data_IF_912515070992
#
_entry.id   IF_912515070992
#
_cell.length_a   1.000
_cell.length_b   1.000
_cell.length_c   1.000
_cell.angle_alpha   90.00
_cell.angle_beta   90.00
_cell.angle_gamma   90.00
#
_symmetry.space_group_name_H-M   'P 1'
#
loop_
_entity.id
_entity.type
_entity.pdbx_description
1 polymer ?
#
# COMPACT_ATOMS: atom_id res chain seq x y z
N UNK A 1 19.12 0.85 -4.77
CA UNK A 1 17.95 0.99 -4.08
C UNK A 1 17.08 1.05 -5.51
N UNK A 2 15.88 0.39 -6.27
CA UNK A 2 15.69 0.68 -7.92
C UNK A 2 13.99 1.55 -7.04
N UNK A 3 14.05 3.01 -7.56
CA UNK A 3 12.77 3.55 -7.07
C UNK A 3 11.41 3.06 -7.79
N UNK A 4 11.68 2.91 -8.68
CA UNK A 4 10.63 2.90 -10.19
C UNK A 4 10.27 1.24 -9.79
N UNK A 5 10.70 -0.02 -8.92
CA UNK A 5 10.55 -0.97 -8.66
C UNK A 5 9.27 -0.52 -7.39
N UNK A 6 9.90 0.42 -6.91
CA UNK A 6 9.02 0.33 -5.32
C UNK A 6 7.77 0.91 -5.40
N UNK A 7 7.50 1.44 -6.98
CA UNK A 7 6.37 2.16 -7.01
C UNK A 7 5.68 1.41 -8.34
N UNK A 8 5.74 0.26 -8.51
CA UNK A 8 5.81 -0.89 -9.94
C UNK A 8 4.02 -1.13 -9.89
N UNK A 9 3.74 -1.31 -8.82
CA UNK A 9 1.86 -1.33 -8.28
C UNK A 9 1.18 -0.42 -8.57
N UNK A 10 0.53 -0.40 -9.85
CA UNK A 10 -0.04 1.37 -10.16
C UNK A 10 -1.33 1.62 -10.33
N UNK A 11 -2.24 0.15 -9.78
CA UNK A 11 -3.59 -0.49 -9.55
C UNK A 11 -3.95 -0.66 -8.10
N UNK A 12 -4.86 -0.67 -7.24
CA UNK A 12 -4.90 -1.52 -6.54
C UNK A 12 -5.08 -3.17 -6.92
N UNK A 13 -4.80 -3.93 -6.21
CA UNK A 13 -4.95 -5.35 -6.58
C UNK A 13 -6.29 -6.01 -6.66
N UNK A 14 -6.27 -7.07 -7.24
CA UNK A 14 -7.71 -7.47 -7.38
C UNK A 14 -8.33 -7.56 -5.91
N UNK A 15 -7.25 -8.92 -5.39
CA UNK A 15 -8.17 -8.79 -3.84
C UNK A 15 -7.55 -7.40 -2.91
N UNK A 16 -7.21 -6.58 -3.35
CA UNK A 16 -6.69 -5.48 -2.16
C UNK A 16 -7.24 -5.56 -0.90
N UNK A 17 -6.78 -5.02 0.49
CA UNK A 17 -7.58 -4.89 1.84
C UNK A 17 -8.46 -3.56 1.65
N UNK A 18 -7.66 -2.35 0.88
CA UNK A 18 -8.26 -1.25 0.68
C UNK A 18 -9.67 -1.18 -0.80
N UNK A 19 -10.14 -2.25 -1.48
CA UNK A 19 -11.09 -2.19 -2.28
C UNK A 19 -12.46 -1.95 -1.42
N UNK A 20 -13.23 -1.29 -1.88
CA UNK A 20 -14.81 -1.19 -1.55
C UNK A 20 -15.04 -2.42 -1.26
N UNK A 21 -15.03 -4.00 -2.30
CA UNK A 21 -15.77 -5.04 -2.19
C UNK A 21 -14.22 -6.29 -2.76
N UNK A 22 -14.27 -7.32 -2.51
CA UNK A 22 -13.82 -8.28 -2.84
C UNK A 22 -12.01 -7.75 -2.33
N UNK A 23 -11.77 -7.53 -1.50
CA UNK A 23 -10.48 -7.45 -0.67
C UNK A 23 -10.59 -8.73 -0.26
N UNK A 24 -9.02 -8.91 0.47
CA UNK A 24 -8.66 -10.25 1.48
C UNK A 24 -9.84 -9.82 2.47
N UNK A 25 -10.08 -10.26 3.63
CA UNK A 25 -10.29 -10.83 4.98
C UNK A 25 -9.26 -10.20 5.49
N UNK A 26 -8.84 -9.55 6.60
CA UNK A 26 -7.60 -9.31 8.09
C UNK A 26 -9.09 -9.72 8.91
N UNK A 27 -7.98 -9.96 9.57
CA UNK A 27 -8.56 -9.71 11.26
C UNK A 27 -9.36 -8.48 11.87
N UNK A 28 -10.04 -9.04 12.37
CA UNK A 28 -10.68 -7.14 12.85
C UNK A 28 -10.08 -6.16 13.55
N UNK A 29 -10.64 -5.17 13.20
CA UNK A 29 -9.87 -4.17 13.24
C UNK A 29 -8.89 -4.00 13.36
N UNK A 30 -7.76 -4.96 12.13
CA UNK A 30 -6.37 -5.27 11.48
C UNK A 30 -6.61 -3.76 10.55
N UNK A 31 -7.30 -3.87 9.54
CA UNK A 31 -7.35 -2.69 8.45
C UNK A 31 -7.36 -1.35 9.25
N UNK A 32 -8.23 -1.43 10.18
CA UNK A 32 -8.15 0.51 10.70
C UNK A 32 -6.86 0.41 11.80
N UNK A 33 -6.22 -0.14 12.10
CA UNK A 33 -5.29 -0.31 12.88
C UNK A 33 -4.08 0.08 12.03
N UNK A 34 -3.69 -0.42 10.75
CA UNK A 34 -3.15 0.13 9.39
C UNK A 34 -3.36 1.27 8.99
N UNK A 35 -4.67 1.65 8.49
CA UNK A 35 -5.41 3.05 8.57
C UNK A 35 -4.58 4.40 9.57
N UNK A 36 -4.80 3.95 10.52
CA UNK A 36 -4.21 4.86 11.92
C UNK A 36 -3.36 4.89 11.34
N UNK A 37 -2.04 3.95 11.80
CA UNK A 37 -0.77 4.18 11.82
C UNK A 37 -0.25 4.99 10.65
N UNK A 38 -0.87 4.64 9.23
CA UNK A 38 -0.72 5.43 7.84
C UNK A 38 -1.15 6.89 8.21
N UNK A 39 -1.80 6.79 8.83
CA UNK A 39 -2.09 8.74 9.36
C UNK A 39 -1.74 9.30 10.20
N UNK A 40 -0.57 8.59 11.13
CA UNK A 40 -0.10 8.89 12.38
C UNK A 40 1.60 9.10 12.11
N UNK A 41 1.74 8.31 10.83
CA UNK A 41 3.16 8.61 10.60
C UNK A 41 3.55 8.75 9.47
N UNK A 42 4.69 9.83 9.18
CA UNK A 42 5.02 10.64 7.72
C UNK A 42 6.15 9.08 7.37
N UNK A 43 6.26 8.23 7.78
CA UNK A 43 7.23 7.36 7.29
C UNK A 43 7.02 5.70 7.03
N UNK A 44 5.73 5.86 7.31
CA UNK A 44 5.21 4.14 7.65
C UNK A 44 4.63 3.88 5.92
N UNK A 45 4.49 2.92 5.63
CA UNK A 45 4.27 2.56 4.64
C UNK A 45 3.78 1.27 4.49
N UNK A 46 2.77 1.20 3.39
CA UNK A 46 2.13 -0.24 3.12
C UNK A 46 2.96 -0.96 2.20
N UNK A 47 3.13 -2.06 2.05
CA UNK A 47 3.76 -2.86 1.54
C UNK A 47 2.53 -3.70 0.83
N UNK A 48 2.66 -4.05 -0.69
CA UNK A 48 1.47 -4.56 -1.36
C UNK A 48 1.32 -6.24 -1.47
N UNK A 49 0.69 -7.10 -0.57
CA UNK A 49 0.70 -8.16 -0.11
C UNK A 49 1.40 -9.20 -1.28
N UNK A 50 0.60 -8.78 -2.59
CA UNK A 50 1.22 -9.63 -3.73
C UNK A 50 2.81 -9.54 -4.12
N UNK A 51 3.60 -8.61 -3.46
CA UNK A 51 4.39 -8.18 -3.88
C UNK A 51 5.72 -8.87 -3.20
N UNK A 52 5.12 -8.87 -1.65
CA UNK A 52 5.71 -9.58 -0.87
C UNK A 52 5.78 -11.16 -0.49
N UNK A 53 5.40 -11.73 -0.41
CA UNK A 53 4.86 -13.41 -1.05
C UNK A 53 5.29 -14.03 -2.21
N UNK A 54 5.75 -13.14 -3.38
CA UNK A 54 5.78 -14.04 -4.54
C UNK A 54 7.19 -14.47 -4.91
N UNK A 55 7.96 -14.81 -3.56
CA UNK A 55 9.55 -14.98 -3.50
C UNK A 55 10.38 -15.92 -2.13
N UNK A 56 9.53 -16.53 -2.22
CA UNK A 56 10.46 -17.47 -0.99
C UNK A 56 10.12 -16.92 0.57
N UNK A 57 9.32 -16.65 1.21
CA UNK A 57 9.22 -16.87 2.79
C UNK A 57 8.39 -17.39 2.81
N UNK A 58 8.06 -18.65 2.31
CA UNK A 58 7.05 -19.90 2.83
C UNK A 58 7.31 -19.85 4.20
N UNK A 59 6.27 -19.30 4.85
CA UNK A 59 6.08 -19.68 6.44
C UNK A 59 7.14 -20.31 7.41
N UNK A 60 8.19 -19.13 7.59
CA UNK A 60 9.27 -19.51 8.73
C UNK A 60 8.48 -18.78 9.62
N UNK A 61 8.32 -19.77 10.61
CA UNK A 61 7.54 -18.51 12.09
C UNK A 61 7.70 -17.36 12.11
N UNK A 62 5.84 -17.66 12.87
CA UNK A 62 5.58 -15.92 13.51
C UNK A 62 6.71 -15.15 13.80
N UNK A 63 7.22 -14.20 13.34
CA UNK A 63 7.93 -13.15 14.28
C UNK A 63 8.91 -12.44 13.14
N UNK A 64 9.64 -13.08 12.12
CA UNK A 64 10.61 -12.32 11.01
C UNK A 64 10.68 -12.42 9.72
N UNK A 65 9.83 -11.07 9.51
CA UNK A 65 10.02 -10.51 8.37
C UNK A 65 11.40 -9.88 7.57
N UNK A 66 11.50 -11.12 6.72
CA UNK A 66 13.02 -10.60 5.55
C UNK A 66 12.80 -10.16 4.24
N UNK A 67 13.38 -8.80 4.26
CA UNK A 67 12.96 -8.77 2.88
C UNK A 67 13.45 -9.30 1.36
N UNK A 68 12.65 -9.45 0.55
CA UNK A 68 12.74 -10.33 -0.72
C UNK A 68 13.33 -9.62 -1.59
N UNK A 69 13.34 -8.06 -1.30
CA UNK A 69 13.83 -7.06 -2.81
C UNK A 69 12.81 -6.85 -3.76
N UNK A 70 11.69 -7.63 -4.02
CA UNK A 70 10.21 -7.56 -4.83
C UNK A 70 9.00 -6.88 -4.70
N UNK A 71 9.10 -6.16 -3.01
CA UNK A 71 8.22 -5.63 -2.46
C UNK A 71 7.65 -3.94 -3.31
N UNK A 72 6.71 -3.76 -3.29
CA UNK A 72 6.14 -2.72 -3.70
C UNK A 72 5.27 -1.93 -3.00
N UNK A 73 5.53 -0.87 -2.79
CA UNK A 73 4.02 -0.22 -2.36
C UNK A 73 2.71 -0.30 -3.03
N UNK A 74 2.05 -0.24 -1.64
CA UNK A 74 0.72 -0.83 -2.15
C UNK A 74 -0.07 0.40 -2.48
N UNK A 75 -0.61 0.38 -4.24
CA UNK A 75 -1.28 1.61 -4.62
C UNK A 75 -2.66 2.03 -3.65
N UNK A 76 -3.33 0.50 -3.21
CA UNK A 76 -4.52 1.27 -2.11
C UNK A 76 -4.60 1.79 -1.31
N UNK A 77 -2.98 1.49 -0.16
CA UNK A 77 -2.75 2.55 0.88
C UNK A 77 -2.34 3.93 0.37
N UNK A 78 -1.59 4.21 -0.56
CA UNK A 78 -1.68 5.29 -1.58
C UNK A 78 -2.47 6.10 -1.82
N UNK A 79 -3.03 5.58 -2.61
CA UNK A 79 -4.52 6.27 -2.88
C UNK A 79 -5.40 6.84 -1.42
N UNK A 80 -5.72 5.67 -0.51
CA UNK A 80 -6.41 5.78 0.66
C UNK A 80 -5.67 7.71 1.06
N UNK A 81 -4.98 7.28 1.65
CA UNK A 81 -4.05 8.44 1.90
C UNK A 81 -4.21 9.66 1.22
N UNK A 82 -4.09 9.74 0.13
CA UNK A 82 -4.27 10.55 -0.89
C UNK A 82 -5.87 11.32 -0.61
N UNK A 83 -6.74 10.36 -0.74
CA UNK A 83 -8.08 10.87 -0.79
C UNK A 83 -8.41 11.68 0.76
N UNK A 84 -7.83 11.01 1.91
CA UNK A 84 -7.73 11.35 2.82
C UNK A 84 -7.27 12.97 3.22
N UNK A 85 -6.25 13.19 1.97
CA UNK A 85 -5.88 15.07 2.27
C UNK A 85 -4.09 14.71 3.08
N UNK A 86 -4.08 13.54 2.65
CA UNK A 86 -2.54 13.45 3.22
C UNK A 86 -1.76 12.28 1.79
N UNK A 87 -0.35 12.66 2.16
CA UNK A 87 0.84 11.82 1.35
C UNK A 87 1.88 11.84 2.64
N UNK A 88 1.76 10.30 2.57
CA UNK A 88 3.43 9.76 3.47
C UNK A 88 4.62 10.72 3.08
N UNK A 89 5.97 10.46 3.47
CA UNK A 89 6.98 10.79 2.51
C UNK A 89 7.95 9.93 1.30
N UNK A 90 7.44 8.53 1.63
CA UNK A 90 7.17 7.70 0.16
C UNK A 90 6.31 8.47 -0.79
N UNK A 91 5.11 7.90 -1.19
CA UNK A 91 3.87 8.79 -1.79
C UNK A 91 4.89 10.09 -2.46
N UNK A 92 4.76 11.09 -1.59
CA UNK A 92 5.59 12.52 -1.84
C UNK A 92 6.80 12.79 -2.96
N UNK A 93 7.36 11.21 -2.43
CA UNK A 93 8.96 11.07 -3.17
C UNK A 93 8.81 10.55 -4.57
N UNK A 94 7.77 9.47 -4.38
CA UNK A 94 7.19 8.66 -5.30
C UNK A 94 6.80 9.89 -6.98
N UNK A 95 6.05 10.45 -6.46
CA UNK A 95 5.47 12.12 -7.30
C UNK A 95 6.72 12.29 -7.96
N UNK A 96 7.44 13.05 -6.75
CA UNK A 96 8.78 13.95 -7.15
C UNK A 96 9.46 13.28 -8.13
N UNK A 97 9.65 12.08 -8.26
CA UNK A 97 10.57 10.65 -8.99
C UNK A 97 9.94 10.57 -9.63
N UNK A 98 9.28 10.67 -10.23
CA UNK A 98 7.91 10.01 -11.91
C UNK A 98 7.77 8.61 -11.15
N UNK A 99 7.68 8.39 -10.18
CA UNK A 99 7.31 6.54 -9.80
C UNK A 99 5.93 6.95 -9.23
N UNK A 100 5.40 7.27 -9.44
CA UNK A 100 3.65 7.63 -9.42
C UNK A 100 3.36 9.17 -10.12
N UNK A 101 2.17 9.30 -10.78
CA UNK A 101 1.28 10.20 -10.91
C UNK A 101 -0.10 10.50 -10.29
N UNK A 102 -0.36 11.26 -10.04
CA UNK A 102 -1.35 12.14 -9.63
C UNK A 102 -2.83 11.34 -10.35
N UNK A 103 -2.39 11.65 -11.37
CA UNK A 103 -3.82 10.39 -12.04
C UNK A 103 -3.84 9.27 -11.60
N UNK A 104 -2.81 8.55 -11.06
CA UNK A 104 -2.67 7.13 -11.22
C UNK A 104 -4.15 7.15 -9.52
N UNK A 105 -3.34 7.99 -8.89
CA UNK A 105 -3.98 8.28 -7.24
C UNK A 105 -5.73 8.09 -7.49
N UNK A 106 -5.97 9.46 -8.31
CA UNK A 106 -7.36 9.98 -8.81
C UNK A 106 -8.18 8.80 -9.26
N UNK A 107 -7.22 7.45 -10.54
CA UNK A 107 -8.07 6.17 -10.34
C UNK A 107 -8.28 5.43 -9.52
N UNK A 108 -7.55 5.41 -9.17
CA UNK A 108 -7.18 4.60 -7.82
C UNK A 108 -8.65 4.55 -6.20
N UNK A 109 -8.25 6.06 -5.95
CA UNK A 109 -9.67 6.43 -4.76
C UNK A 109 -10.70 6.03 -5.51
N UNK A 110 -11.48 5.85 -6.52
CA UNK A 110 -12.28 5.37 -7.40
C UNK A 110 -12.70 3.70 -6.76
N UNK A 111 -11.28 3.17 -6.37
CA UNK A 111 -12.26 1.53 -6.71
C UNK A 111 -11.44 1.24 -5.06
N UNK A 112 -11.45 2.06 -4.73
CA UNK A 112 -11.17 2.00 -2.68
C UNK A 112 -11.90 2.22 -1.59
N UNK A 113 -12.16 1.99 -0.41
CA UNK A 113 -13.07 2.47 0.34
C UNK A 113 -12.15 3.37 0.97
N UNK A 114 -12.63 4.73 0.91
CA UNK A 114 -11.67 5.85 1.31
C UNK A 114 -12.16 6.59 2.87
N UNK A 115 -12.93 5.20 2.90
CA UNK A 115 -13.70 5.90 4.65
C UNK A 115 -12.12 5.89 5.75
N UNK A 116 -12.31 7.25 6.60
CA UNK A 116 -11.46 7.19 7.59
C UNK A 116 -11.57 6.44 8.51
N UNK A 117 -11.12 5.89 9.27
CA UNK A 117 -11.53 4.96 10.57
C UNK A 117 -11.42 5.83 11.79
#
# INVERSE_FOLDING_TARGET
MNIQKLFAVKKPCANCPFKKAGGIPLAEGRLDNIKRTLLSSDQEVFFCHKTTYQGGAEDKEEGQYQSSGRESYCMGAMAWLYANGRLNLATRLGILLDGIAIEELNIATKAINTTAP
#
